data_IF_593086217022
#
_entry.id   IF_593086217022
#
_cell.length_a   1.000
_cell.length_b   1.000
_cell.length_c   1.000
_cell.angle_alpha   90.00
_cell.angle_beta   90.00
_cell.angle_gamma   90.00
#
_symmetry.space_group_name_H-M   'P 1'
#
loop_
_entity.id
_entity.type
_entity.pdbx_description
1 polymer ?
#
# COMPACT_ATOMS: atom_id res chain seq x y z
N UNK A 1 -7.58 5.84 0.39
CA UNK A 1 -7.10 4.31 0.49
C UNK A 1 -8.13 3.79 1.53
N UNK A 2 -8.88 2.65 0.37
CA UNK A 2 -9.59 2.00 0.93
C UNK A 2 -9.08 0.69 0.75
N UNK A 3 -9.44 -0.48 1.97
CA UNK A 3 -9.19 -1.50 2.10
C UNK A 3 -9.91 -2.31 2.25
N UNK A 4 -10.46 -3.46 1.69
CA UNK A 4 -11.50 -4.53 1.78
C UNK A 4 -10.86 -5.81 2.69
N UNK A 5 -10.66 -5.72 3.97
CA UNK A 5 -9.75 -6.63 4.66
C UNK A 5 -10.69 -7.54 4.64
N UNK A 6 -12.14 -8.06 4.66
CA UNK A 6 -12.62 -9.38 4.67
C UNK A 6 -12.21 -9.87 3.42
N UNK A 7 -11.60 -9.49 2.30
CA UNK A 7 -11.12 -10.19 1.22
C UNK A 7 -9.64 -10.33 1.46
N UNK A 8 -8.71 -9.49 2.21
CA UNK A 8 -7.27 -9.86 2.09
C UNK A 8 -7.57 -10.81 3.18
N UNK A 9 -8.29 -10.83 4.34
CA UNK A 9 -7.96 -12.40 5.40
C UNK A 9 -9.15 -13.56 5.02
N UNK A 10 -9.36 -13.44 3.40
CA UNK A 10 -10.10 -14.64 2.99
C UNK A 10 -11.76 -14.73 3.69
N UNK A 11 -12.29 -14.04 4.45
CA UNK A 11 -13.58 -13.69 5.21
C UNK A 11 -14.61 -13.60 4.42
N UNK A 12 -14.78 -12.88 2.93
CA UNK A 12 -15.85 -12.59 2.10
C UNK A 12 -15.31 -11.53 1.61
N UNK A 13 -16.17 -10.39 1.17
CA UNK A 13 -15.85 -9.21 0.25
C UNK A 13 -16.98 -7.93 0.74
N UNK A 14 -16.60 -7.00 0.77
CA UNK A 14 -17.28 -5.84 1.44
C UNK A 14 -17.56 -5.31 -0.16
N UNK A 15 -17.30 -5.30 -1.17
CA UNK A 15 -17.63 -4.68 -2.96
C UNK A 15 -18.74 -4.09 -2.65
N UNK A 16 -19.99 -4.55 -2.31
CA UNK A 16 -20.98 -3.22 -2.32
C UNK A 16 -21.15 -2.06 -1.25
N UNK A 17 -20.58 -2.31 -0.19
CA UNK A 17 -20.11 -1.36 1.17
C UNK A 17 -19.50 -0.03 0.73
N UNK A 18 -17.98 -1.02 -0.79
CA UNK A 18 -17.03 -0.45 -1.12
C UNK A 18 -17.30 0.83 -2.32
N UNK A 19 -18.43 0.08 -2.96
CA UNK A 19 -18.78 0.90 -4.70
C UNK A 19 -19.50 2.07 -3.77
N UNK A 20 -20.60 2.11 -2.68
CA UNK A 20 -21.25 3.07 -1.84
C UNK A 20 -20.03 4.28 -1.67
N UNK A 21 -19.18 3.74 -0.92
CA UNK A 21 -17.67 4.36 -0.36
C UNK A 21 -17.76 5.47 -1.40
N UNK A 22 -17.01 4.41 -2.34
CA UNK A 22 -16.55 5.07 -4.13
C UNK A 22 -17.54 6.22 -4.91
N UNK A 23 -18.41 5.95 -4.53
CA UNK A 23 -19.50 6.75 -5.00
C UNK A 23 -19.94 7.94 -4.22
N UNK A 24 -20.00 7.99 -2.95
CA UNK A 24 -20.25 9.13 -2.24
C UNK A 24 -18.96 10.26 -2.18
N UNK A 25 -17.46 9.59 -2.09
CA UNK A 25 -16.30 10.12 -2.55
C UNK A 25 -16.03 10.70 -3.73
N UNK A 26 -16.45 10.11 -4.89
CA UNK A 26 -16.61 10.61 -6.20
C UNK A 26 -17.62 12.01 -6.13
N UNK A 27 -18.89 12.26 -5.53
CA UNK A 27 -19.70 12.99 -5.51
C UNK A 27 -19.38 14.25 -4.74
N UNK A 28 -18.36 13.57 -3.66
CA UNK A 28 -17.59 15.12 -2.78
C UNK A 28 -16.53 15.59 -3.50
N UNK A 29 -15.76 14.84 -4.22
CA UNK A 29 -14.88 14.95 -5.00
C UNK A 29 -15.20 16.43 -6.11
N UNK A 30 -15.68 16.29 -6.92
CA UNK A 30 -16.69 16.84 -7.94
C UNK A 30 -17.17 18.18 -7.57
N UNK A 31 -17.24 18.63 -5.98
CA UNK A 31 -17.59 19.59 -5.24
C UNK A 31 -16.66 20.49 -4.88
N UNK A 32 -15.38 20.07 -4.50
CA UNK A 32 -14.18 20.19 -4.13
C UNK A 32 -13.27 20.58 -5.48
N UNK A 33 -12.51 21.85 -5.01
CA UNK A 33 -11.30 22.34 -5.94
C UNK A 33 -10.02 21.43 -6.05
N UNK A 34 -9.91 20.43 -5.28
CA UNK A 34 -8.88 19.56 -5.32
C UNK A 34 -9.99 18.03 -5.18
N UNK A 35 -9.45 17.57 -6.47
CA UNK A 35 -9.99 15.92 -6.66
C UNK A 35 -9.56 14.63 -5.96
N UNK A 36 -10.13 14.12 -5.26
CA UNK A 36 -9.89 12.87 -4.51
C UNK A 36 -9.38 11.76 -5.33
N UNK A 37 -8.28 11.35 -5.06
CA UNK A 37 -8.13 10.46 -5.47
C UNK A 37 -8.19 8.62 -5.01
N UNK A 38 -8.82 8.17 -5.25
CA UNK A 38 -9.34 6.78 -5.39
C UNK A 38 -8.48 5.39 -4.96
N UNK A 39 -7.79 4.61 -4.10
CA UNK A 39 -7.09 4.05 -3.98
C UNK A 39 -7.65 2.23 -3.56
N UNK A 40 -7.93 1.76 -3.95
CA UNK A 40 -8.39 0.02 -3.47
C UNK A 40 -7.45 -0.70 -3.50
N UNK A 41 -7.92 -1.54 -2.19
CA UNK A 41 -6.95 -2.30 -1.72
C UNK A 41 -7.35 -3.66 -0.86
N UNK A 42 -6.84 -4.84 -0.86
CA UNK A 42 -7.25 -5.95 0.24
C UNK A 42 -7.43 -6.99 -0.72
N UNK A 43 -6.91 -8.58 -0.67
CA UNK A 43 -6.81 -9.71 -1.13
C UNK A 43 -6.77 -9.39 -2.95
N UNK A 44 -6.37 -8.46 -3.67
CA UNK A 44 -6.04 -8.24 -5.24
C UNK A 44 -4.90 -9.19 -5.31
N UNK A 45 -4.78 -10.05 -5.88
CA UNK A 45 -3.56 -11.22 -6.12
C UNK A 45 -3.43 -12.50 -7.03
N UNK A 46 -4.98 -12.16 -7.99
CA UNK A 46 -5.26 -13.07 -9.02
C UNK A 46 -5.82 -12.21 -10.22
N UNK A 47 -6.61 -12.63 -11.35
CA UNK A 47 -7.25 -12.14 -12.72
C UNK A 47 -8.59 -11.70 -11.88
N UNK A 48 -9.49 -12.73 -10.99
CA UNK A 48 -10.71 -12.81 -10.91
C UNK A 48 -10.84 -11.15 -9.36
N UNK A 49 -9.86 -11.39 -8.72
CA UNK A 49 -9.77 -9.94 -7.52
C UNK A 49 -9.13 -8.86 -8.13
N UNK A 50 -8.59 -8.48 -8.98
CA UNK A 50 -8.54 -7.55 -10.28
C UNK A 50 -9.37 -6.79 -10.27
N UNK A 51 -10.00 -7.49 -11.43
CA UNK A 51 -11.08 -7.07 -12.13
C UNK A 51 -12.27 -6.96 -11.41
N UNK A 52 -12.31 -7.95 -9.93
CA UNK A 52 -13.55 -7.30 -9.08
C UNK A 52 -13.17 -5.51 -8.57
N UNK A 53 -11.84 -5.40 -7.90
CA UNK A 53 -11.30 -3.62 -7.53
C UNK A 53 -11.40 -2.72 -8.96
N UNK A 54 -11.29 -3.19 -9.84
CA UNK A 54 -11.08 -2.45 -10.97
C UNK A 54 -12.89 -1.85 -11.16
N UNK A 55 -13.73 -2.84 -11.06
CA UNK A 55 -15.22 -2.69 -11.35
C UNK A 55 -15.66 -1.39 -10.37
N UNK A 56 -14.90 -1.32 -9.11
CA UNK A 56 -14.89 0.18 -8.57
C UNK A 56 -14.40 1.56 -8.80
N UNK A 57 -13.59 1.05 -10.41
CA UNK A 57 -13.61 2.31 -10.95
C UNK A 57 -12.29 3.31 -10.29
N UNK A 58 -11.52 2.85 -9.22
CA UNK A 58 -10.48 3.49 -8.78
C UNK A 58 -9.75 3.93 -9.50
N UNK A 59 -8.41 5.13 -8.96
CA UNK A 59 -8.05 5.87 -9.43
C UNK A 59 -6.81 4.62 -9.41
N UNK A 60 -6.45 3.80 -8.57
CA UNK A 60 -4.97 2.59 -8.45
C UNK A 60 -5.69 1.45 -7.73
N UNK A 61 -5.36 0.71 -7.68
CA UNK A 61 -5.49 -0.87 -7.51
C UNK A 61 -3.86 -1.43 -6.81
N UNK A 62 -4.09 -1.56 -5.44
CA UNK A 62 -2.93 -2.05 -4.97
C UNK A 62 -2.70 -3.61 -4.62
N UNK A 63 -1.72 -4.10 -6.29
CA UNK A 63 -1.91 -5.89 -5.92
C UNK A 63 -0.80 -6.06 -4.67
N UNK A 64 -1.60 -7.29 -4.00
CA UNK A 64 -0.97 -7.23 -2.39
C UNK A 64 0.72 -8.16 -2.97
N UNK A 65 1.34 -8.00 -1.99
CA UNK A 65 2.85 -9.36 -1.75
C UNK A 65 1.90 -11.08 -2.39
N UNK A 66 1.11 -11.39 -2.19
CA UNK A 66 0.23 -12.49 -2.55
C UNK A 66 0.25 -13.32 -3.88
N UNK A 67 0.45 -11.92 -4.79
CA UNK A 67 1.00 -12.19 -6.18
C UNK A 67 1.61 -12.60 -6.88
N UNK A 68 3.23 -12.62 -5.88
CA UNK A 68 4.64 -12.77 -5.82
C UNK A 68 4.45 -14.51 -5.97
N UNK A 69 2.92 -15.23 -5.42
CA UNK A 69 3.12 -16.67 -5.60
C UNK A 69 3.14 -16.95 -7.14
N UNK A 70 2.39 -16.23 -7.66
CA UNK A 70 2.03 -16.26 -9.17
C UNK A 70 2.90 -15.23 -10.02
N UNK A 71 4.10 -15.45 -10.12
CA UNK A 71 5.26 -14.72 -10.79
C UNK A 71 4.29 -14.60 -12.22
N UNK A 72 4.27 -15.10 -13.00
CA UNK A 72 3.74 -15.24 -14.60
C UNK A 72 2.38 -14.99 -14.31
N UNK A 73 1.59 -14.81 -13.58
CA UNK A 73 0.02 -13.52 -13.43
C UNK A 73 0.51 -12.35 -13.04
N UNK A 74 1.62 -12.25 -12.56
CA UNK A 74 2.15 -10.44 -11.94
C UNK A 74 2.50 -10.26 -13.12
N UNK A 75 3.68 -11.28 -13.67
CA UNK A 75 4.34 -10.47 -14.89
C UNK A 75 3.45 -9.85 -16.05
N UNK A 76 2.26 -10.52 -16.36
CA UNK A 76 1.16 -10.12 -17.44
C UNK A 76 0.27 -9.26 -17.21
N UNK A 77 0.29 -9.18 -15.84
CA UNK A 77 -0.83 -7.95 -15.18
C UNK A 77 0.12 -6.50 -15.71
N UNK A 78 1.33 -6.41 -14.88
CA UNK A 78 2.43 -5.60 -14.95
C UNK A 78 2.52 -4.83 -16.36
N UNK A 79 2.79 -5.76 -17.35
CA UNK A 79 3.15 -5.72 -18.38
C UNK A 79 1.45 -4.59 -19.38
N UNK A 80 0.59 -5.31 -18.54
CA UNK A 80 -0.89 -4.71 -19.21
C UNK A 80 -0.97 -3.48 -19.11
N UNK A 81 -0.61 -3.06 -18.01
CA UNK A 81 -0.83 -1.65 -17.55
C UNK A 81 0.10 -1.23 -17.19
N UNK A 82 1.54 -1.30 -18.29
CA UNK A 82 2.75 -0.56 -17.92
C UNK A 82 2.92 0.75 -18.12
N UNK A 83 1.71 1.40 -19.19
CA UNK A 83 1.67 2.78 -19.69
C UNK A 83 0.94 3.77 -18.69
N UNK A 84 0.10 2.70 -17.30
CA UNK A 84 -0.50 3.65 -16.76
C UNK A 84 0.03 3.76 -14.87
N UNK A 85 -0.38 4.74 -14.19
CA UNK A 85 -0.35 4.53 -12.89
C UNK A 85 -1.56 3.83 -11.88
N UNK A 86 -2.16 2.84 -12.71
CA UNK A 86 -3.26 2.41 -12.31
C UNK A 86 -3.03 1.36 -11.13
N UNK A 87 -1.58 0.24 -11.07
CA UNK A 87 -1.34 -0.46 -10.26
C UNK A 87 -0.39 0.34 -9.82
N UNK A 88 -0.31 -0.06 -8.25
CA UNK A 88 0.78 -0.64 -7.05
C UNK A 88 0.76 -2.14 -6.74
N UNK A 89 2.12 -1.95 -6.09
CA UNK A 89 2.40 -3.30 -5.58
C UNK A 89 2.64 -2.80 -4.27
N UNK A 90 1.64 -4.05 -3.18
CA UNK A 90 2.08 -4.02 -1.95
C UNK A 90 3.00 -5.09 -1.66
N UNK A 91 4.35 -4.39 -1.00
CA UNK A 91 5.39 -5.51 -0.62
C UNK A 91 4.98 -5.60 0.99
N UNK A 92 4.43 -6.55 1.28
CA UNK A 92 4.57 -6.87 3.26
C UNK A 92 5.37 -7.36 2.97
N UNK A 93 5.83 -7.51 4.42
CA UNK A 93 7.42 -7.54 4.99
C UNK A 93 7.39 -7.96 6.31
N UNK A 94 8.97 -9.55 6.78
CA UNK A 94 8.47 -9.38 8.37
C UNK A 94 10.31 -9.79 8.32
N UNK A 95 10.78 -8.90 9.49
CA UNK A 95 11.97 -9.06 9.80
C UNK A 95 12.53 -10.45 10.03
N UNK A 96 12.81 -11.76 9.80
CA UNK A 96 13.29 -12.77 10.63
C UNK A 96 14.85 -12.94 10.58
N UNK A 97 14.96 -13.07 11.98
CA UNK A 97 16.97 -13.17 12.29
C UNK A 97 17.83 -13.67 11.77
N UNK A 98 17.58 -14.66 10.91
CA UNK A 98 17.95 -15.97 9.89
C UNK A 98 18.18 -14.97 8.74
N UNK A 99 17.10 -14.24 8.23
CA UNK A 99 17.14 -14.24 6.68
C UNK A 99 16.66 -12.83 6.44
N UNK A 100 16.49 -11.78 7.43
CA UNK A 100 16.36 -10.25 7.40
C UNK A 100 14.78 -10.05 7.49
N UNK A 101 14.87 -9.42 5.91
CA UNK A 101 13.73 -8.93 5.66
C UNK A 101 13.09 -9.72 4.77
N UNK A 102 12.09 -10.21 4.55
CA UNK A 102 11.24 -11.22 3.59
C UNK A 102 9.87 -10.79 3.69
N UNK A 103 9.66 -11.17 2.39
CA UNK A 103 8.40 -11.06 1.70
C UNK A 103 7.22 -11.95 2.29
N UNK A 104 5.53 -11.58 2.92
CA UNK A 104 5.23 -12.48 3.02
C UNK A 104 3.67 -11.94 2.28
N UNK A 105 2.66 -13.22 2.52
CA UNK A 105 1.10 -12.98 2.56
C UNK A 105 0.71 -12.48 3.53
N UNK A 106 -0.17 -11.54 3.94
CA UNK A 106 -0.97 -11.78 5.20
C UNK A 106 -2.21 -12.59 4.55
N UNK A 107 -2.48 -13.03 5.97
CA UNK A 107 -3.47 -13.99 5.96
C UNK A 107 -2.99 -15.34 5.73
N UNK A 108 -1.58 -15.74 5.70
CA UNK A 108 -1.36 -17.07 5.28
C UNK A 108 0.05 -17.44 5.90
N UNK A 109 0.46 -18.45 5.83
CA UNK A 109 2.21 -18.86 6.00
C UNK A 109 2.92 -18.85 5.02
N UNK A 110 2.64 -18.12 3.78
CA UNK A 110 3.59 -17.94 3.08
C UNK A 110 4.38 -17.05 3.55
N UNK A 111 5.77 -17.53 3.14
CA UNK A 111 7.20 -16.85 2.83
C UNK A 111 8.01 -16.65 1.63
N UNK A 112 7.85 -15.65 0.79
CA UNK A 112 8.75 -15.51 -0.33
C UNK A 112 10.08 -14.77 0.20
N UNK A 113 10.74 -14.50 -1.07
CA UNK A 113 12.16 -14.73 -1.09
C UNK A 113 12.23 -13.02 -0.11
N UNK A 114 13.41 -12.55 -0.25
CA UNK A 114 14.47 -11.65 0.82
C UNK A 114 13.65 -10.43 0.24
N UNK A 115 13.59 -9.28 0.50
CA UNK A 115 12.51 -8.20 -0.05
C UNK A 115 13.75 -7.47 -1.20
N UNK A 116 15.00 -7.60 -0.68
CA UNK A 116 16.42 -7.27 -1.77
C UNK A 116 16.01 -7.85 -3.59
N UNK A 117 16.09 -9.42 -3.03
CA UNK A 117 15.30 -10.19 -4.46
C UNK A 117 14.30 -10.15 -4.94
N UNK A 118 13.47 -9.56 -4.38
CA UNK A 118 12.31 -9.27 -4.97
C UNK A 118 11.57 -8.00 -5.46
N UNK A 119 12.57 -6.95 -5.08
CA UNK A 119 12.25 -5.55 -5.36
C UNK A 119 13.14 -6.31 -6.94
N UNK A 120 14.59 -6.36 -6.65
CA UNK A 120 14.97 -6.91 -8.45
C UNK A 120 14.28 -7.15 -9.09
N UNK A 121 13.64 -8.36 -8.73
CA UNK A 121 13.03 -8.91 -10.12
C UNK A 121 11.49 -7.73 -10.45
N UNK A 122 11.25 -7.43 -9.44
CA UNK A 122 9.64 -6.59 -9.78
C UNK A 122 10.26 -5.11 -10.37
N UNK A 123 11.24 -4.41 -9.90
CA UNK A 123 11.93 -3.53 -11.30
C UNK A 123 12.61 -3.81 -12.49
N UNK A 124 12.67 -5.22 -12.84
CA UNK A 124 12.57 -6.10 -14.14
C UNK A 124 11.24 -6.04 -14.60
N UNK A 125 10.32 -6.34 -13.77
CA UNK A 125 8.64 -6.55 -13.94
C UNK A 125 8.07 -5.64 -14.32
N UNK A 126 8.28 -4.46 -14.57
CA UNK A 126 8.23 -3.02 -14.68
C UNK A 126 7.58 -2.52 -13.43
N UNK A 127 7.36 -2.78 -12.38
CA UNK A 127 6.59 -2.02 -11.34
C UNK A 127 6.77 -0.93 -11.39
N UNK A 128 5.70 0.00 -10.89
CA UNK A 128 5.79 1.18 -11.01
C UNK A 128 5.76 2.33 -9.69
N UNK A 129 5.10 1.81 -8.67
CA UNK A 129 5.08 2.07 -7.77
C UNK A 129 4.41 0.95 -6.26
N UNK A 130 5.41 1.29 -4.87
CA UNK A 130 5.72 0.63 -3.56
C UNK A 130 4.79 0.56 -2.70
N UNK A 131 3.96 0.21 -2.33
CA UNK A 131 2.99 0.11 -0.79
C UNK A 131 3.72 -0.60 0.30
N UNK A 132 4.56 -0.19 0.91
CA UNK A 132 5.62 -1.32 2.15
C UNK A 132 5.01 -1.07 3.46
N UNK A 133 4.76 -2.08 4.05
CA UNK A 133 4.48 -2.64 4.74
C UNK A 133 4.89 -3.76 5.64
N UNK A 134 5.57 -3.28 7.04
CA UNK A 134 6.42 -4.03 7.78
C UNK A 134 4.82 -4.18 8.66
N UNK A 135 4.73 -5.72 8.58
CA UNK A 135 3.65 -6.53 9.53
C UNK A 135 3.33 -6.71 10.64
N UNK A 136 4.62 -6.53 11.14
CA UNK A 136 4.99 -6.43 12.63
C UNK A 136 4.38 -5.46 13.28
N UNK A 137 4.19 -4.00 12.20
CA UNK A 137 3.57 -2.89 12.75
C UNK A 137 2.54 -2.52 12.45
N UNK A 138 1.82 -3.33 11.59
CA UNK A 138 0.65 -2.87 11.17
C UNK A 138 -0.39 -2.76 12.16
N UNK A 139 -1.43 -1.52 12.12
CA UNK A 139 -2.40 -2.01 13.16
C UNK A 139 -1.97 -1.54 14.76
N UNK A 140 -0.76 -1.74 15.16
CA UNK A 140 0.03 -1.19 16.23
C UNK A 140 0.21 -0.44 17.03
N UNK A 141 0.22 0.81 16.17
CA UNK A 141 0.71 2.12 16.87
C UNK A 141 2.21 1.92 17.29
N UNK A 142 2.95 1.25 17.31
CA UNK A 142 4.15 1.56 17.48
C UNK A 142 5.49 2.21 16.51
N UNK A 143 4.61 2.96 15.65
CA UNK A 143 5.37 3.93 14.69
C UNK A 143 5.33 2.96 13.37
N UNK A 144 5.98 3.77 12.60
CA UNK A 144 6.70 3.24 11.24
C UNK A 144 7.29 2.03 10.99
N UNK A 145 7.33 1.59 9.77
CA UNK A 145 7.92 0.30 9.96
C UNK A 145 10.25 1.25 8.93
N UNK A 146 10.32 1.84 9.55
CA UNK A 146 11.37 2.88 9.37
C UNK A 146 12.36 2.13 8.66
N UNK A 147 12.85 0.78 9.22
CA UNK A 147 14.19 -0.16 9.02
C UNK A 147 13.59 -0.16 7.53
N UNK A 148 12.31 -1.11 7.48
CA UNK A 148 12.23 -1.52 6.15
C UNK A 148 12.16 -0.72 5.16
N UNK A 149 11.51 0.69 5.25
CA UNK A 149 11.61 1.57 4.80
C UNK A 149 13.23 1.94 4.49
N UNK A 150 13.62 2.11 4.91
CA UNK A 150 15.40 2.64 4.36
C UNK A 150 16.26 1.43 4.00
N UNK A 151 15.67 0.27 3.68
CA UNK A 151 15.90 -1.15 2.98
C UNK A 151 15.43 -0.75 1.91
N UNK A 152 14.02 -0.85 1.12
CA UNK A 152 13.70 -0.60 0.31
C UNK A 152 14.26 0.98 -0.25
N UNK A 153 14.12 2.16 -0.14
CA UNK A 153 14.21 3.32 -0.49
C UNK A 153 15.53 3.35 -1.04
N UNK A 154 16.93 2.39 -0.89
CA UNK A 154 18.02 2.62 -1.25
C UNK A 154 18.08 1.65 -2.46
N UNK A 155 16.68 0.91 -2.48
CA UNK A 155 16.96 -0.47 -3.85
C UNK A 155 16.00 0.09 -4.97
N UNK A 156 15.64 1.32 -5.08
CA UNK A 156 14.19 1.43 -5.52
C UNK A 156 14.49 2.79 -5.94
N UNK A 157 14.02 3.61 -7.62
CA UNK A 157 13.88 4.79 -7.82
C UNK A 157 12.44 4.84 -7.53
N UNK A 158 11.64 3.92 -7.65
CA UNK A 158 10.37 3.92 -8.06
C UNK A 158 9.45 4.56 -7.06
N UNK A 159 8.59 5.21 -6.69
CA UNK A 159 7.70 6.34 -5.69
C UNK A 159 7.21 4.72 -4.55
N UNK A 160 7.73 5.06 -3.29
CA UNK A 160 7.13 4.25 -2.29
C UNK A 160 5.99 5.53 -1.13
N UNK A 161 5.32 4.39 -1.00
CA UNK A 161 4.57 4.44 0.12
C UNK A 161 4.17 3.70 1.38
N UNK A 162 4.71 4.93 2.36
CA UNK A 162 4.58 3.68 3.37
C UNK A 162 3.32 3.45 3.87
N UNK A 163 3.01 2.15 4.85
CA UNK A 163 1.80 1.66 5.28
C UNK A 163 2.05 0.82 6.84
N UNK A 164 1.49 1.07 7.75
CA UNK A 164 0.86 0.77 8.71
C UNK A 164 1.91 1.65 9.81
N UNK A 165 1.65 0.91 11.45
CA UNK A 165 2.32 1.45 12.42
C UNK A 165 2.24 2.83 12.91
N UNK A 166 2.24 3.93 12.15
CA UNK A 166 2.20 5.27 12.65
C UNK A 166 0.94 5.34 13.33
N UNK A 167 1.36 6.23 14.71
CA UNK A 167 1.04 6.40 15.96
C UNK A 167 0.86 8.21 15.88
N UNK A 168 1.60 8.76 15.74
CA UNK A 168 2.33 10.29 16.20
C UNK A 168 2.56 10.99 15.38
N UNK A 169 2.31 12.59 15.22
CA UNK A 169 3.01 13.51 14.36
C UNK A 169 4.27 13.58 14.16
N UNK A 170 4.71 12.88 15.18
CA UNK A 170 6.46 12.99 15.19
C UNK A 170 6.55 11.53 14.55
N UNK A 171 6.04 10.90 14.21
CA UNK A 171 6.32 9.48 13.18
C UNK A 171 5.87 9.94 11.71
N UNK A 172 4.89 11.32 11.41
CA UNK A 172 5.03 11.97 10.30
C UNK A 172 5.87 12.44 9.85
N UNK A 173 6.60 13.32 11.00
CA UNK A 173 8.04 14.24 10.69
C UNK A 173 9.11 13.49 10.43
N UNK A 174 9.10 12.25 10.85
CA UNK A 174 10.43 11.29 10.48
C UNK A 174 10.33 10.16 8.76
N UNK A 175 8.83 10.30 8.90
CA UNK A 175 8.73 9.44 7.65
C UNK A 175 8.88 11.02 6.56
N UNK A 176 8.28 12.23 6.55
CA UNK A 176 8.69 13.62 5.96
C UNK A 176 10.35 13.90 5.50
N UNK A 177 11.41 13.34 6.33
CA UNK A 177 12.26 13.31 6.17
C UNK A 177 13.32 12.24 5.19
N UNK A 178 11.95 11.26 5.11
CA UNK A 178 12.26 10.17 3.81
C UNK A 178 11.87 10.64 2.84
N UNK A 179 10.75 11.92 1.91
CA UNK A 179 11.10 12.23 0.74
C UNK A 179 11.37 12.46 -0.21
N UNK A 180 13.20 13.23 0.53
CA UNK A 180 14.12 13.11 -0.83
C UNK A 180 14.95 11.92 -1.15
N UNK A 181 14.17 10.67 -0.37
CA UNK A 181 15.01 9.57 -0.80
C UNK A 181 13.96 8.70 -1.57
N UNK A 182 12.60 8.97 -2.28
CA UNK A 182 11.58 8.58 -2.78
C UNK A 182 10.49 8.04 -2.11
N UNK A 183 10.28 8.70 -1.28
CA UNK A 183 8.54 8.50 -0.07
C UNK A 183 8.01 9.58 -0.30
N UNK A 184 6.92 8.54 -1.30
CA UNK A 184 6.04 9.66 -1.91
C UNK A 184 4.76 9.99 -0.97
N UNK A 185 4.72 9.10 0.10
CA UNK A 185 3.12 9.04 0.96
C UNK A 185 3.03 8.39 2.44
N UNK A 186 2.15 8.08 2.97
CA UNK A 186 2.06 7.14 4.05
C UNK A 186 0.12 7.31 3.67
N UNK A 187 0.00 5.82 3.94
CA UNK A 187 -1.15 5.29 4.53
C UNK A 187 -1.66 5.53 6.25
N UNK A 188 -2.66 6.19 6.57
CA UNK A 188 -2.98 6.48 8.07
C UNK A 188 -4.01 6.21 7.62
N UNK A 189 -4.58 5.03 8.61
CA UNK A 189 -5.47 4.18 9.39
C UNK A 189 -5.46 4.34 10.68
N UNK A 190 -5.75 3.11 11.62
CA UNK A 190 -5.82 3.35 12.78
C UNK A 190 -5.85 4.44 13.76
N UNK A 191 -4.56 5.21 13.83
CA UNK A 191 -4.09 6.23 14.67
C UNK A 191 -5.30 7.68 14.08
N UNK A 192 -6.28 7.80 12.92
CA UNK A 192 -7.03 8.57 12.62
C UNK A 192 -8.31 8.19 13.13
N UNK A 193 -8.66 7.16 13.02
CA UNK A 193 -9.71 5.88 13.65
C UNK A 193 -9.71 6.22 15.62
N UNK A 194 -8.81 6.38 15.95
CA UNK A 194 -8.60 6.39 17.76
C UNK A 194 -7.95 7.67 18.02
N UNK A 195 -8.33 8.72 16.88
CA UNK A 195 -7.78 10.21 17.41
C UNK A 195 -6.92 10.85 18.02
N UNK A 196 -5.71 10.00 17.54
CA UNK A 196 -4.49 10.04 18.04
C UNK A 196 -3.79 11.38 17.48
N UNK A 197 -4.56 11.62 15.87
CA UNK A 197 -4.16 13.56 15.85
C UNK A 197 -5.60 13.34 14.50
N UNK A 198 -5.90 14.84 14.12
CA UNK A 198 -6.62 14.99 13.14
C UNK A 198 -6.03 14.72 11.85
N UNK A 199 -6.66 14.65 10.75
CA UNK A 199 -6.68 14.50 9.12
C UNK A 199 -5.52 15.91 9.05
N UNK A 200 -6.19 17.14 9.33
CA UNK A 200 -5.44 18.51 9.11
C UNK A 200 -4.36 18.24 9.79
N UNK A 201 -4.02 18.11 11.19
CA UNK A 201 -2.84 18.19 11.52
C UNK A 201 -2.02 17.36 10.49
N UNK A 202 -2.14 16.03 10.50
CA UNK A 202 -1.20 15.23 9.31
C UNK A 202 -1.05 15.71 8.14
N UNK A 203 -1.72 16.71 7.28
CA UNK A 203 -1.95 17.62 6.30
C UNK A 203 -0.87 18.88 6.64
N UNK A 204 -0.46 19.44 8.11
CA UNK A 204 0.16 20.43 8.04
C UNK A 204 1.84 19.57 8.38
N UNK A 205 2.03 18.55 8.75
CA UNK A 205 3.24 18.09 8.75
C UNK A 205 3.52 17.52 7.69
N UNK A 206 2.78 16.78 6.27
CA UNK A 206 3.05 16.51 5.23
C UNK A 206 3.41 17.62 4.68
N UNK A 207 3.39 19.37 4.76
CA UNK A 207 3.85 20.24 4.05
C UNK A 207 2.10 20.51 3.08
N UNK A 208 1.23 19.69 2.88
CA UNK A 208 -0.07 20.22 1.61
C UNK A 208 -0.82 21.44 2.70
N UNK A 209 -0.76 22.06 1.47
CA UNK A 209 -1.56 23.49 1.90
C UNK A 209 -2.94 23.52 1.03
#
# INVERSE_FOLDING_TARGET
HLVDLDLAFGRGTNTEVLSEVVAAVRAESARSSAPIRIQVSGGVRNAESLERALSLNPDRVNVTSAALADSSWLEDTLARYADSDLLALGLDARYISERGWVTVARGTDWSGPAVAEALAWLEGAGVRRYIVTDVSKDGSLAGPGAELLDVVLVQTDRPVVASGGVSSLADLVKLRSMVPYGLEGVVLGKALYVGNFSFEQALEVAGSR
#
